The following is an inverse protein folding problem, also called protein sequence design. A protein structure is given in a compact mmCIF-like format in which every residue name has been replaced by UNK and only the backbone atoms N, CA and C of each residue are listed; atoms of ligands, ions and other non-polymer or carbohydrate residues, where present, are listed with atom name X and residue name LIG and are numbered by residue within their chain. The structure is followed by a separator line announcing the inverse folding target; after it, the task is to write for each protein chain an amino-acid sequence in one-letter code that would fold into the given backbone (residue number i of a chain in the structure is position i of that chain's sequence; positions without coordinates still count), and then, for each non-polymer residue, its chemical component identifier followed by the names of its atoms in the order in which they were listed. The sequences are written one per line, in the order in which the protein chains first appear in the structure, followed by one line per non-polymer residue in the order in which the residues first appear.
data_IF_342222743223
#
_entry.id   IF_342222743223
#
_cell.length_a   1.000
_cell.length_b   1.000
_cell.length_c   1.000
_cell.angle_alpha   90.00
_cell.angle_beta   90.00
_cell.angle_gamma   90.00
#
_symmetry.space_group_name_H-M   'P 1'
#
loop_
_entity.id
_entity.type
_entity.pdbx_description
1 polymer ?
#
# COMPACT_ATOMS: atom_id res chain seq x y z
N UNK A 1 17.55 -15.03 -7.90
CA UNK A 1 17.74 -14.09 -7.81
C UNK A 1 16.61 -12.85 -9.12
N UNK A 2 16.35 -13.15 -9.27
CA UNK A 2 15.01 -12.92 -10.70
C UNK A 2 13.65 -12.30 -9.71
N UNK A 3 12.90 -12.99 -8.34
CA UNK A 3 12.37 -12.20 -7.96
C UNK A 3 12.50 -11.58 -7.25
N UNK A 4 13.54 -11.36 -6.06
CA UNK A 4 14.15 -10.21 -5.52
C UNK A 4 14.44 -8.90 -6.24
N UNK A 5 14.67 -8.65 -7.43
CA UNK A 5 14.89 -7.78 -8.45
C UNK A 5 13.48 -7.02 -8.53
N UNK A 6 12.37 -8.12 -9.39
CA UNK A 6 11.24 -7.72 -9.37
C UNK A 6 10.12 -7.04 -8.22
N UNK A 7 10.48 -7.90 -6.80
CA UNK A 7 9.95 -7.30 -5.61
C UNK A 7 10.07 -5.91 -5.62
N UNK A 8 11.78 -5.47 -5.43
CA UNK A 8 12.12 -4.18 -4.76
C UNK A 8 11.70 -3.01 -6.22
N UNK A 9 11.77 -3.43 -7.85
CA UNK A 9 11.02 -3.23 -8.31
C UNK A 9 10.02 -2.57 -8.61
N UNK A 10 8.85 -3.64 -7.73
CA UNK A 10 7.64 -3.78 -7.69
C UNK A 10 7.12 -2.77 -7.14
N UNK A 11 7.73 -2.49 -5.62
CA UNK A 11 8.07 -1.19 -4.62
C UNK A 11 8.20 0.02 -5.11
N UNK A 12 9.47 0.34 -5.31
CA UNK A 12 10.09 1.46 -6.07
C UNK A 12 9.12 2.06 -6.96
N UNK A 13 8.37 1.69 -7.68
CA UNK A 13 7.44 1.74 -8.72
C UNK A 13 6.32 1.77 -8.26
N UNK A 14 6.00 1.53 -7.11
CA UNK A 14 4.70 1.48 -6.15
C UNK A 14 3.49 0.92 -6.26
N UNK A 15 3.97 -0.53 -7.73
CA UNK A 15 3.27 -1.29 -8.21
C UNK A 15 2.35 -1.15 -7.41
N UNK A 16 2.46 -1.94 -6.24
CA UNK A 16 1.51 -2.29 -4.89
C UNK A 16 0.92 -1.11 -4.23
N UNK A 17 -0.12 -0.97 -4.35
CA UNK A 17 -0.64 0.33 -3.48
C UNK A 17 -0.80 -0.76 -2.07
N UNK A 18 -0.26 0.46 -0.98
CA UNK A 18 0.37 0.21 0.67
C UNK A 18 0.84 -0.94 0.80
N UNK A 19 1.78 -1.22 0.04
CA UNK A 19 2.69 -2.35 0.51
C UNK A 19 3.92 -1.77 1.12
N UNK A 20 3.54 -2.13 2.76
CA UNK A 20 4.42 -1.56 3.75
C UNK A 20 5.21 -1.98 4.11
N UNK A 21 5.89 -2.82 3.45
CA UNK A 21 7.16 -3.89 3.74
C UNK A 21 6.98 -5.03 2.55
N UNK A 22 8.63 -5.55 2.54
CA UNK A 22 9.14 -6.57 1.18
C UNK A 22 9.80 -7.74 2.23
N UNK A 23 10.30 -7.31 3.80
CA UNK A 23 10.71 -8.47 4.26
C UNK A 23 9.74 -8.83 5.63
N UNK A 24 9.55 -9.97 5.68
CA UNK A 24 8.45 -10.50 6.57
C UNK A 24 9.81 -10.15 8.34
N UNK A 25 8.85 -9.96 9.64
CA UNK A 25 9.31 -9.37 10.34
C UNK A 25 10.05 -10.24 11.34
N UNK A 26 9.84 -12.08 10.75
CA UNK A 26 10.77 -12.85 11.14
C UNK A 26 12.27 -13.37 10.21
N UNK A 27 12.01 -12.09 9.00
CA UNK A 27 13.15 -12.51 7.89
C UNK A 27 14.42 -11.68 8.27
N UNK A 28 15.38 -12.92 8.32
CA UNK A 28 16.99 -12.38 9.01
C UNK A 28 17.65 -11.33 8.18
N UNK A 29 17.22 -10.84 7.02
CA UNK A 29 17.58 -9.55 6.31
C UNK A 29 16.06 -8.46 6.00
N UNK A 30 16.76 -7.02 6.01
CA UNK A 30 16.02 -6.26 5.88
C UNK A 30 16.24 -5.22 4.58
N UNK A 31 17.37 -5.59 3.59
CA UNK A 31 17.49 -5.01 2.51
C UNK A 31 18.31 -6.45 1.82
N UNK A 32 18.11 -6.27 0.26
CA UNK A 32 19.01 -6.77 -0.50
C UNK A 32 20.23 -6.58 -0.85
N UNK A 33 20.78 -5.77 -0.40
CA UNK A 33 22.35 -5.39 0.12
C UNK A 33 22.80 -6.01 1.57
N UNK A 34 22.32 -6.62 2.32
CA UNK A 34 22.52 -7.36 3.53
C UNK A 34 22.38 -8.81 2.70
N UNK A 35 21.16 -9.28 2.09
CA UNK A 35 21.67 -10.58 1.19
C UNK A 35 22.70 -10.74 0.44
N UNK A 36 23.07 -9.51 -0.50
CA UNK A 36 24.00 -9.36 -1.19
C UNK A 36 25.00 -10.03 -0.82
N UNK A 37 25.91 -9.38 0.57
CA UNK A 37 26.54 -9.06 1.70
C UNK A 37 26.82 -10.49 2.25
N UNK A 38 25.50 -10.93 2.27
CA UNK A 38 25.75 -12.89 3.09
C UNK A 38 25.46 -13.45 1.44
N UNK A 39 25.11 -13.70 0.67
CA UNK A 39 25.64 -14.42 -0.44
C UNK A 39 27.29 -14.30 -0.98
N UNK A 40 27.49 -13.18 -0.88
CA UNK A 40 28.81 -12.83 -1.05
C UNK A 40 29.79 -13.17 0.15
N UNK A 41 29.73 -13.46 0.90
CA UNK A 41 30.15 -14.58 2.41
C UNK A 41 29.81 -15.77 2.36
N UNK A 42 28.95 -16.52 1.80
CA UNK A 42 28.94 -17.85 1.57
C UNK A 42 29.29 -18.48 0.33
N UNK A 43 29.14 -17.79 -0.93
CA UNK A 43 29.61 -18.12 -2.34
C UNK A 43 30.59 -17.76 -2.89
N UNK A 44 31.53 -16.41 -2.07
CA UNK A 44 32.45 -15.65 -2.73
C UNK A 44 33.45 -15.44 -2.44
N UNK A 45 33.57 -16.29 -0.76
CA UNK A 45 34.54 -16.55 -0.01
C UNK A 45 36.15 -16.73 -0.74
N UNK A 46 36.84 -15.79 -0.44
CA UNK A 46 38.27 -15.38 -0.95
C UNK A 46 38.49 -15.02 -2.61
N UNK A 47 37.39 -14.93 -3.10
CA UNK A 47 37.17 -14.20 -4.37
C UNK A 47 37.19 -12.54 -4.05
N UNK A 48 37.78 -11.98 -5.54
CA UNK A 48 37.77 -10.56 -5.25
C UNK A 48 36.21 -9.84 -5.72
N UNK A 49 35.25 -10.93 -6.56
CA UNK A 49 34.28 -10.99 -6.79
C UNK A 49 33.17 -10.83 -5.63
N UNK A 50 32.03 -9.79 -5.69
CA UNK A 50 31.26 -8.65 -4.92
C UNK A 50 29.97 -9.09 -5.83
N UNK A 51 28.91 -9.64 -5.25
CA UNK A 51 27.31 -9.60 -5.70
C UNK A 51 26.62 -7.94 -5.93
N UNK A 52 26.81 -7.19 -4.75
CA UNK A 52 26.72 -6.04 -4.87
C UNK A 52 27.09 -4.96 -5.85
N UNK A 53 28.26 -5.24 -6.41
CA UNK A 53 29.40 -4.90 -7.38
C UNK A 53 29.26 -5.66 -9.18
N UNK A 54 28.57 -6.92 -8.50
CA UNK A 54 28.24 -7.51 -10.14
C UNK A 54 26.47 -7.15 -10.30
N UNK A 55 25.62 -6.79 -9.41
CA UNK A 55 24.04 -6.14 -10.03
C UNK A 55 24.32 -4.68 -10.00
N UNK A 56 24.99 -3.84 -9.29
CA UNK A 56 25.43 -2.73 -10.13
C UNK A 56 26.04 -2.52 -11.14
N UNK A 57 27.13 -3.39 -12.24
CA UNK A 57 27.11 -3.20 -13.41
C UNK A 57 26.64 -3.15 -14.39
N UNK A 58 24.78 -4.65 -13.86
CA UNK A 58 23.85 -4.76 -14.78
C UNK A 58 22.66 -3.77 -14.68
N UNK A 59 22.96 -2.45 -13.91
CA UNK A 59 22.23 -1.60 -13.61
C UNK A 59 21.26 -1.88 -12.40
N UNK A 60 21.11 -2.27 -11.49
CA UNK A 60 20.37 -2.76 -10.66
C UNK A 60 21.45 -2.41 -9.22
N UNK A 61 20.52 -1.14 -8.53
CA UNK A 61 21.26 -0.95 -7.16
C UNK A 61 20.03 -0.61 -6.02
N UNK A 62 20.10 -1.53 -5.15
CA UNK A 62 19.11 -1.80 -3.82
C UNK A 62 19.16 -0.56 -3.05
N UNK A 63 18.31 0.38 -3.03
CA UNK A 63 17.62 1.68 -2.17
C UNK A 63 16.68 1.08 -1.09
N UNK A 64 16.17 -0.14 -1.38
CA UNK A 64 15.24 -0.45 -0.04
C UNK A 64 15.65 -0.57 1.04
N UNK A 65 15.97 0.10 1.85
CA UNK A 65 15.93 -1.00 3.28
C UNK A 65 14.83 -0.57 4.31
N UNK A 66 14.12 -2.02 4.95
CA UNK A 66 12.79 -2.17 6.06
C UNK A 66 13.71 -1.49 7.34
N UNK A 67 12.40 -0.65 7.67
CA UNK A 67 12.82 0.45 9.07
C UNK A 67 12.33 -0.69 9.89
N UNK A 68 12.42 0.03 11.04
CA UNK A 68 11.71 -0.42 12.46
C UNK A 68 10.78 -0.46 12.13
N UNK A 69 9.85 0.70 11.91
CA UNK A 69 8.76 0.68 12.25
C UNK A 69 8.25 -0.27 11.08
N UNK A 70 8.38 -0.74 9.60
CA UNK A 70 7.52 -1.59 9.11
C UNK A 70 7.81 -2.90 9.82
N UNK A 71 8.94 -3.43 10.34
CA UNK A 71 9.51 -4.66 11.39
C UNK A 71 9.01 -4.39 12.43
N UNK A 72 8.62 -3.47 12.85
CA UNK A 72 7.77 -3.65 14.51
C UNK A 72 6.41 -4.69 14.46
N UNK A 73 6.47 -5.41 15.37
CA UNK A 73 5.00 -6.22 16.05
C UNK A 73 4.10 -5.24 16.45
N UNK A 74 2.55 -4.73 15.62
CA UNK A 74 1.95 -4.12 15.93
C UNK A 74 0.78 -4.81 16.82
N UNK A 75 0.83 -6.30 17.29
CA UNK A 75 0.04 -7.10 17.49
C UNK A 75 -0.45 -6.59 19.42
N UNK A 76 -1.12 -5.93 19.62
CA UNK A 76 -1.21 -6.07 21.49
C UNK A 76 -1.82 -7.23 21.76
N UNK A 77 -1.04 -7.83 22.97
CA UNK A 77 -1.67 -8.95 23.86
C UNK A 77 -1.32 -8.62 25.49
N UNK A 78 -1.12 -7.20 25.55
CA UNK A 78 -0.85 -6.54 27.11
C UNK A 78 -0.80 -4.87 26.82
N UNK A 79 -0.88 -4.43 28.55
CA UNK A 79 -1.09 -3.13 28.18
C UNK A 79 0.72 -2.82 28.22
N UNK A 80 1.54 -3.56 28.03
CA UNK A 80 2.85 -2.96 27.81
C UNK A 80 3.63 -2.65 26.75
N UNK A 81 2.35 -3.54 25.71
CA UNK A 81 2.90 -3.38 24.15
C UNK A 81 2.26 -1.65 24.03
N UNK A 82 1.89 -1.18 24.53
CA UNK A 82 1.53 0.09 24.28
C UNK A 82 2.78 1.51 25.25
N UNK A 83 3.55 0.80 25.24
CA UNK A 83 5.11 1.51 27.00
C UNK A 83 5.98 1.67 25.79
N UNK A 84 5.61 1.94 24.57
CA UNK A 84 7.05 2.49 23.63
C UNK A 84 6.46 3.41 22.55
N UNK A 85 5.12 3.74 22.82
CA UNK A 85 4.18 4.79 21.60
C UNK A 85 4.13 3.88 20.30
N UNK A 86 4.45 3.00 19.70
CA UNK A 86 4.41 2.52 18.39
C UNK A 86 2.81 2.11 17.87
N UNK A 87 2.56 1.11 18.39
CA UNK A 87 1.12 0.58 18.74
C UNK A 87 -0.09 2.31 18.76
N UNK A 88 0.09 3.00 19.57
CA UNK A 88 -0.59 4.51 19.78
C UNK A 88 -0.51 5.14 18.17
N UNK A 89 1.24 5.32 18.16
CA UNK A 89 0.88 5.96 17.07
C UNK A 89 0.59 5.55 15.25
N UNK A 90 -0.12 4.07 15.42
CA UNK A 90 -0.24 3.15 14.49
C UNK A 90 -2.19 3.81 14.75
N UNK A 91 -2.51 3.43 15.95
CA UNK A 91 -3.84 3.78 16.02
C UNK A 91 -4.31 5.36 15.86
N UNK A 92 -3.21 6.09 16.21
CA UNK A 92 -3.75 7.62 16.06
C UNK A 92 -3.80 7.93 14.71
N UNK A 93 -2.36 7.13 13.71
CA UNK A 93 -2.67 7.75 11.94
C UNK A 93 -4.05 7.08 11.80
N UNK A 94 -4.74 5.88 11.70
CA UNK A 94 -5.76 5.01 12.02
C UNK A 94 -7.13 5.91 12.28
N UNK A 95 -7.35 6.43 13.30
CA UNK A 95 -8.41 7.04 13.73
C UNK A 95 -8.52 8.78 13.23
N UNK A 96 -6.88 8.89 12.94
CA UNK A 96 -7.55 10.10 12.68
C UNK A 96 -6.98 10.47 10.90
N UNK A 97 -7.50 9.39 10.21
CA UNK A 97 -7.53 9.09 8.79
C UNK A 97 -6.22 10.04 8.40
N UNK A 98 -4.84 10.25 9.06
CA UNK A 98 -3.66 10.14 8.23
C UNK A 98 -2.75 9.44 7.60
N UNK A 99 -2.44 10.22 6.82
CA UNK A 99 -1.24 9.84 5.35
C UNK A 99 -0.28 8.31 6.62
N UNK A 100 -0.20 7.22 5.97
CA UNK A 100 1.02 6.17 6.51
C UNK A 100 2.05 6.86 6.81
N UNK A 101 2.68 6.91 7.88
CA UNK A 101 3.99 7.76 7.95
C UNK A 101 3.93 8.84 9.10
N UNK A 102 2.93 9.77 8.40
CA UNK A 102 3.09 11.43 9.27
C UNK A 102 3.33 11.04 10.68
N UNK A 103 3.22 10.04 11.54
CA UNK A 103 3.20 9.83 12.99
C UNK A 103 3.90 8.86 13.42
N UNK A 104 4.15 7.65 12.07
CA UNK A 104 5.13 6.74 12.94
C UNK A 104 6.74 6.94 12.69
N UNK A 105 6.90 7.87 11.57
CA UNK A 105 8.44 8.14 11.14
C UNK A 105 8.92 9.04 11.62
N UNK A 106 8.11 9.87 12.59
CA UNK A 106 8.55 11.37 13.54
C UNK A 106 8.85 10.34 14.49
N UNK A 107 8.91 8.74 15.33
CA UNK A 107 9.01 8.27 16.00
C UNK A 107 10.82 8.14 16.13
N UNK A 108 11.04 7.06 16.93
CA UNK A 108 12.32 6.66 17.13
C UNK A 108 12.26 4.74 17.56
N UNK A 109 13.55 4.08 16.71
CA UNK A 109 13.50 2.86 17.69
C UNK A 109 13.67 2.88 19.14
N UNK A 110 12.67 2.39 19.55
CA UNK A 110 12.73 2.29 21.16
C UNK A 110 14.04 1.47 21.61
N UNK A 111 14.06 0.50 21.14
CA UNK A 111 15.64 -0.66 21.31
C UNK A 111 15.45 -0.88 22.67
N UNK A 112 14.72 -0.99 23.59
CA UNK A 112 14.52 -0.69 25.00
C UNK A 112 14.87 0.24 25.87
N UNK A 113 15.29 1.83 25.31
CA UNK A 113 15.57 2.16 26.24
C UNK A 113 14.69 3.51 26.29
N UNK A 114 13.78 3.31 27.71
CA UNK A 114 13.31 4.44 28.34
C UNK A 114 13.15 5.89 27.81
N UNK A 115 14.13 6.59 28.04
CA UNK A 115 14.31 8.08 27.15
C UNK A 115 13.50 8.06 26.21
N UNK A 116 13.61 7.31 24.90
CA UNK A 116 13.37 7.07 23.27
C UNK A 116 11.74 6.47 23.97
N UNK A 117 11.61 6.26 24.42
CA UNK A 117 9.78 5.29 24.80
C UNK A 117 9.13 6.50 25.10
N UNK A 118 9.52 7.10 26.44
CA UNK A 118 8.98 8.40 26.58
C UNK A 118 9.10 9.54 25.44
N UNK A 119 10.05 9.92 25.09
CA UNK A 119 9.95 10.75 23.76
C UNK A 119 8.67 10.37 22.70
N UNK A 120 8.91 9.29 22.70
CA UNK A 120 7.96 8.67 21.34
C UNK A 120 6.85 8.87 22.00
N UNK A 121 6.11 8.31 22.80
CA UNK A 121 4.94 8.63 23.89
C UNK A 121 4.44 10.43 23.96
N UNK A 122 6.04 10.95 24.30
CA UNK A 122 5.13 12.38 24.36
C UNK A 122 4.79 12.74 22.96
N UNK A 123 5.61 12.29 22.05
CA UNK A 123 5.19 12.85 20.35
C UNK A 123 3.81 12.14 19.65
N UNK A 124 3.36 11.41 20.50
CA UNK A 124 2.10 10.51 20.09
C UNK A 124 1.10 11.37 21.05
N UNK A 125 1.53 11.64 22.59
CA UNK A 125 0.07 12.52 23.20
C UNK A 125 0.14 14.13 22.31
N UNK A 126 0.79 14.61 21.81
CA UNK A 126 1.57 15.91 21.55
C UNK A 126 0.14 15.59 19.99
N UNK A 127 0.49 14.71 19.55
CA UNK A 127 0.02 14.76 17.82
C UNK A 127 -1.91 14.38 18.51
N UNK A 128 -1.67 13.87 19.17
CA UNK A 128 -3.46 13.38 19.94
C UNK A 128 -3.93 14.88 20.27
N UNK A 129 -3.60 15.70 21.10
CA UNK A 129 -3.53 16.89 21.05
C UNK A 129 -4.40 17.64 19.97
N UNK A 130 -3.26 17.71 19.19
CA UNK A 130 -3.59 18.54 17.86
C UNK A 130 -4.53 18.18 16.87
N UNK A 131 -5.18 17.00 17.12
CA UNK A 131 -5.72 16.58 16.05
C UNK A 131 -7.71 16.09 17.18
N UNK A 132 -6.85 17.30 18.75
CA UNK A 132 -8.89 17.40 19.74
C UNK A 132 -8.85 15.96 20.35
N UNK A 133 -7.51 14.81 20.56
CA UNK A 133 -8.30 14.15 21.69
C UNK A 133 -7.39 14.50 22.87
N UNK A 134 -8.56 14.00 24.01
CA UNK A 134 -7.80 14.30 25.38
C UNK A 134 -6.95 13.73 25.57
N UNK A 135 -6.21 14.26 26.74
CA UNK A 135 -4.46 13.25 26.84
C UNK A 135 -4.65 13.99 28.45
N UNK A 136 -5.21 14.93 29.14
CA UNK A 136 -4.82 15.03 29.81
C UNK A 136 -4.83 14.19 31.30
N UNK A 137 -5.50 12.99 31.35
CA UNK A 137 -5.65 11.92 32.47
C UNK A 137 -4.34 11.03 32.30
N UNK A 138 -3.66 10.80 31.10
CA UNK A 138 -2.36 10.45 30.87
C UNK A 138 -0.85 11.17 30.90
N UNK A 139 0.07 11.00 31.69
CA UNK A 139 1.58 11.33 31.17
C UNK A 139 2.13 10.58 30.32
N UNK A 140 3.00 10.54 29.42
CA UNK A 140 3.76 9.79 28.96
C UNK A 140 4.77 8.97 29.47
N UNK A 141 5.65 9.46 30.97
CA UNK A 141 5.68 8.21 32.30
C UNK A 141 5.18 7.63 32.52
N UNK A 142 3.54 7.77 33.29
CA UNK A 142 2.93 6.86 33.16
C UNK A 142 2.60 5.47 32.59
N UNK A 143 2.27 5.73 31.24
CA UNK A 143 2.07 4.87 29.87
C UNK A 143 3.65 4.46 29.86
N UNK A 144 4.65 4.72 29.87
CA UNK A 144 6.03 4.34 29.87
C UNK A 144 6.07 3.25 30.78
N UNK A 145 5.87 3.15 31.54
CA UNK A 145 6.07 2.68 33.41
C UNK A 145 4.91 1.20 33.22
N UNK A 146 4.08 1.36 32.46
CA UNK A 146 2.53 0.15 31.98
C UNK A 146 1.37 0.82 33.13
N UNK A 147 1.16 1.58 33.74
CA UNK A 147 0.10 2.09 34.33
C UNK A 147 -0.88 1.97 33.57
N UNK A 148 -1.81 0.75 34.03
CA UNK A 148 -2.95 0.63 33.24
C UNK A 148 -4.28 1.23 33.13
N UNK A 149 -4.24 2.30 34.19
CA UNK A 149 -5.36 3.27 34.19
C UNK A 149 -4.86 4.63 33.15
N UNK A 150 -3.48 4.93 32.86
CA UNK A 150 -3.12 6.02 31.88
C UNK A 150 -3.07 5.04 30.62
N UNK A 151 -2.89 4.15 30.66
CA UNK A 151 -3.61 3.59 29.00
C UNK A 151 -4.85 3.13 28.66
N UNK A 152 -5.48 2.60 29.09
CA UNK A 152 -6.87 2.75 29.54
C UNK A 152 -7.50 4.09 28.81
N UNK A 153 -7.33 5.01 29.50
CA UNK A 153 -7.90 6.51 29.47
C UNK A 153 -7.13 7.06 28.17
N UNK A 154 -6.12 6.29 27.53
CA UNK A 154 -5.64 7.11 26.58
C UNK A 154 -6.31 5.91 25.31
N UNK A 155 -6.82 4.93 25.52
CA UNK A 155 -7.44 4.31 24.37
C UNK A 155 -8.67 4.49 24.60
N UNK A 156 -9.28 4.70 25.51
CA UNK A 156 -10.73 5.36 25.93
C UNK A 156 -11.22 6.46 24.84
N UNK A 157 -10.29 7.51 24.88
CA UNK A 157 -9.93 8.56 24.48
C UNK A 157 -10.16 8.66 22.44
N UNK A 158 -9.44 7.52 22.38
CA UNK A 158 -9.09 7.19 20.92
C UNK A 158 -10.59 6.35 20.49
N UNK A 159 -11.12 6.02 20.90
CA UNK A 159 -11.99 4.53 20.81
C UNK A 159 -13.37 5.87 20.95
N UNK A 160 -13.61 6.86 21.94
CA UNK A 160 -14.42 7.87 22.14
C UNK A 160 -14.46 9.09 20.46
N UNK A 161 -13.54 8.67 19.79
CA UNK A 161 -13.42 9.82 18.80
C UNK A 161 -13.73 8.60 17.30
N UNK A 162 -13.50 7.69 17.41
CA UNK A 162 -14.11 6.53 16.12
C UNK A 162 -15.34 6.42 16.40
N UNK A 163 -15.93 6.15 17.69
CA UNK A 163 -16.96 6.00 17.96
C UNK A 163 -18.19 7.61 17.34
N UNK A 164 -17.70 8.37 18.07
CA UNK A 164 -18.48 9.88 17.30
C UNK A 164 -18.26 10.19 16.04
N UNK A 165 -17.65 9.72 15.24
CA UNK A 165 -17.14 9.37 13.98
C UNK A 165 -18.50 8.65 13.00
N UNK A 166 -18.11 7.47 13.30
CA UNK A 166 -19.02 6.23 13.03
C UNK A 166 -21.01 6.47 13.18
N UNK A 167 -20.96 7.12 14.24
CA UNK A 167 -21.83 7.78 14.67
C UNK A 167 -22.90 8.79 13.69
N UNK A 168 -21.36 9.94 13.24
CA UNK A 168 -21.91 11.32 12.38
C UNK A 168 -21.67 10.58 10.96
N UNK A 169 -20.83 9.46 10.48
CA UNK A 169 -21.35 8.61 8.97
C UNK A 169 -22.16 8.06 8.88
N UNK A 170 -22.60 7.53 9.72
CA UNK A 170 -24.30 6.67 9.85
C UNK A 170 -25.41 7.79 9.93
N UNK A 171 -25.30 8.62 10.63
CA UNK A 171 -26.74 10.23 10.40
C UNK A 171 -26.49 10.81 8.84
N UNK A 172 -25.10 11.04 8.38
CA UNK A 172 -25.06 11.63 7.15
C UNK A 172 -25.69 10.31 6.38
N UNK A 173 -25.36 9.33 5.97
CA UNK A 173 -25.43 7.49 5.04
C UNK A 173 -27.16 7.98 5.28
N UNK A 174 -27.88 7.83 6.19
CA UNK A 174 -29.23 7.95 6.41
C UNK A 174 -30.30 9.23 5.85
N UNK A 175 -29.41 10.19 5.99
CA UNK A 175 -29.86 11.28 5.24
C UNK A 175 -29.66 11.39 3.81
N UNK A 176 -28.51 10.59 3.52
CA UNK A 176 -28.55 10.54 1.78
C UNK A 176 -29.50 8.77 1.31
N UNK A 177 -29.21 8.39 2.05
CA UNK A 177 -30.28 7.03 1.93
C UNK A 177 -31.99 7.28 1.67
N UNK A 178 -32.25 8.91 2.04
CA UNK A 178 -33.57 9.23 2.23
C UNK A 178 -33.56 9.74 0.61
N UNK A 179 -32.51 9.97 -0.28
CA UNK A 179 -32.78 10.74 -1.68
C UNK A 179 -32.31 9.09 -2.71
N UNK A 180 -31.86 8.52 -2.55
CA UNK A 180 -31.42 6.71 -3.27
C UNK A 180 -32.16 5.87 -2.90
N UNK A 181 -33.00 5.16 -3.52
CA UNK A 181 -34.14 4.20 -3.68
C UNK A 181 -33.83 2.67 -3.52
N UNK A 182 -34.10 1.98 -3.10
CA UNK A 182 -34.25 0.64 -3.03
C UNK A 182 -33.65 -0.29 -3.99
N UNK A 183 -32.86 -0.22 -4.43
CA UNK A 183 -32.61 -1.39 -5.56
C UNK A 183 -30.75 -1.63 -5.99
N UNK A 184 -30.41 -1.87 -4.82
CA UNK A 184 -28.66 -2.85 -4.63
C UNK A 184 -28.55 -3.89 -3.56
N UNK A 185 -28.77 -5.25 -4.09
CA UNK A 185 -28.51 -6.38 -2.58
C UNK A 185 -26.95 -5.87 -2.26
N UNK A 186 -27.39 -5.89 -0.95
CA UNK A 186 -26.20 -6.08 -0.05
C UNK A 186 -24.92 -7.56 -0.47
N UNK A 187 -24.06 -7.17 -0.98
CA UNK A 187 -22.83 -7.77 -0.89
C UNK A 187 -22.01 -8.56 0.17
N UNK A 188 -21.34 -9.60 0.09
CA UNK A 188 -21.09 -10.46 1.63
C UNK A 188 -19.50 -10.04 1.23
N UNK A 189 -19.17 -9.43 2.44
CA UNK A 189 -17.45 -8.92 2.43
C UNK A 189 -16.80 -10.08 2.22
N UNK A 190 -15.72 -9.92 1.32
CA UNK A 190 -14.44 -10.49 0.87
C UNK A 190 -13.17 -9.23 1.49
N UNK A 191 -12.23 -9.61 1.62
CA UNK A 191 -10.77 -8.46 1.77
C UNK A 191 -10.63 -7.47 0.86
N UNK A 192 -10.70 -6.15 1.91
CA UNK A 192 -11.09 -5.04 1.02
C UNK A 192 -10.27 -3.85 0.33
N UNK A 193 -8.62 -5.09 0.09
CA UNK A 193 -7.70 -4.26 -0.83
C UNK A 193 -8.03 -4.70 -1.99
N UNK A 194 -8.03 -5.98 -2.12
CA UNK A 194 -7.99 -6.32 -3.70
C UNK A 194 -9.77 -6.07 -4.14
N UNK A 195 -10.73 -6.18 -3.56
CA UNK A 195 -12.31 -6.30 -3.91
C UNK A 195 -11.88 -4.19 -4.65
N UNK A 196 -11.67 -3.33 -3.73
CA UNK A 196 -11.48 -1.96 -3.91
C UNK A 196 -10.81 -1.41 -5.46
N UNK A 197 -9.00 -1.96 -5.81
CA UNK A 197 -9.00 -1.93 -6.90
C UNK A 197 -9.71 -2.42 -8.33
N UNK A 198 -10.05 -3.76 -8.25
CA UNK A 198 -10.81 -3.97 -9.15
C UNK A 198 -12.18 -3.23 -9.65
N UNK A 199 -13.02 -3.02 -8.23
CA UNK A 199 -14.21 -1.96 -8.41
C UNK A 199 -13.48 -0.63 -8.69
N UNK A 200 -12.74 0.06 -8.76
CA UNK A 200 -12.05 1.26 -8.88
C UNK A 200 -11.98 1.21 -10.30
N UNK A 201 -11.62 -0.16 -10.71
CA UNK A 201 -10.78 -0.10 -12.31
C UNK A 201 -12.26 -0.19 -13.44
N UNK A 202 -13.25 -1.34 -12.46
CA UNK A 202 -14.29 -1.73 -12.99
C UNK A 202 -15.22 -0.53 -13.57
N UNK A 203 -15.15 0.52 -12.02
CA UNK A 203 -16.08 1.81 -12.43
C UNK A 203 -15.30 2.12 -13.45
N UNK A 204 -14.31 2.75 -13.66
CA UNK A 204 -13.51 3.51 -14.44
C UNK A 204 -13.98 2.87 -15.72
N UNK A 205 -13.69 1.66 -16.15
CA UNK A 205 -14.12 1.57 -17.39
C UNK A 205 -15.33 1.07 -18.51
N UNK A 206 -16.08 1.19 -17.10
CA UNK A 206 -18.10 1.04 -17.40
C UNK A 206 -18.12 2.90 -17.78
N UNK A 207 -17.64 4.07 -17.01
CA UNK A 207 -17.91 5.12 -17.92
C UNK A 207 -17.31 5.11 -18.64
N UNK A 208 -16.13 5.15 -19.13
CA UNK A 208 -15.12 5.21 -20.89
C UNK A 208 -16.04 4.01 -21.67
N UNK A 209 -16.70 2.53 -21.65
CA UNK A 209 -17.04 1.85 -21.70
C UNK A 209 -18.44 2.76 -22.60
N UNK A 210 -19.43 3.48 -21.48
CA UNK A 210 -20.66 4.29 -22.05
C UNK A 210 -20.66 5.30 -23.11
N UNK A 211 -19.39 5.95 -22.97
CA UNK A 211 -18.31 7.22 -23.53
C UNK A 211 -17.96 6.62 -25.28
N UNK A 212 -17.50 5.37 -25.38
CA UNK A 212 -16.96 4.54 -26.51
C UNK A 212 -18.25 3.62 -27.22
N UNK A 213 -19.59 3.86 -26.48
CA UNK A 213 -20.87 2.79 -26.75
C UNK A 213 -20.26 1.23 -26.63
N UNK A 214 -19.49 0.78 -25.27
CA UNK A 214 -18.87 -0.24 -25.21
C UNK A 214 -19.46 -0.89 -24.53
N UNK A 215 -20.43 -2.07 -24.04
CA UNK A 215 -20.67 -2.54 -22.20
C UNK A 215 -19.61 -3.41 -21.69
N UNK A 216 -19.32 -2.60 -20.49
CA UNK A 216 -18.40 -3.15 -19.78
C UNK A 216 -18.98 -4.43 -18.50
N UNK A 217 -19.17 -5.56 -18.46
CA UNK A 217 -19.92 -6.50 -17.56
C UNK A 217 -19.03 -6.85 -16.16
N UNK A 218 -17.61 -7.14 -16.13
CA UNK A 218 -16.87 -7.62 -15.73
C UNK A 218 -15.07 -7.35 -16.48
N UNK A 219 -13.90 -7.92 -15.24
CA UNK A 219 -12.58 -7.59 -16.18
C UNK A 219 -12.69 -8.27 -16.97
N UNK A 220 -13.30 -9.80 -17.03
CA UNK A 220 -12.50 -11.05 -17.73
C UNK A 220 -13.12 -10.54 -19.13
N UNK A 221 -14.51 -9.81 -19.45
CA UNK A 221 -14.80 -9.23 -20.90
C UNK A 221 -13.51 -8.30 -21.61
N UNK A 222 -12.56 -7.92 -20.47
CA UNK A 222 -11.52 -7.13 -20.87
C UNK A 222 -10.38 -8.21 -21.72
N UNK A 223 -10.37 -9.23 -21.45
CA UNK A 223 -9.04 -10.39 -22.34
C UNK A 223 -9.82 -10.19 -23.98
N UNK A 224 -10.89 -9.75 -24.35
CA UNK A 224 -10.78 -10.25 -25.74
C UNK A 224 -10.24 -8.82 -26.42
N UNK A 225 -9.22 -8.04 -25.68
CA UNK A 225 -8.60 -6.76 -26.17
C UNK A 225 -9.69 -5.77 -26.76
N UNK A 226 -10.67 -5.93 -26.71
CA UNK A 226 -11.20 -4.71 -27.81
C UNK A 226 -11.44 -3.19 -27.57
N UNK A 227 -12.08 -3.60 -25.92
CA UNK A 227 -11.92 -2.11 -25.52
C UNK A 227 -10.79 -1.37 -25.34
N UNK A 228 -9.95 -2.21 -24.90
CA UNK A 228 -8.26 -1.23 -24.90
C UNK A 228 -7.71 -0.65 -26.33
N UNK A 229 -7.94 -1.63 -27.26
CA UNK A 229 -7.58 -0.98 -28.57
C UNK A 229 -8.77 0.40 -29.45
N UNK A 230 -9.99 0.11 -28.93
CA UNK A 230 -10.81 1.06 -28.80
C UNK A 230 -10.26 2.75 -28.24
N UNK A 231 -10.02 2.07 -26.94
CA UNK A 231 -9.35 3.23 -26.38
C UNK A 231 -7.72 3.74 -26.82
N UNK A 232 -6.99 2.74 -27.02
CA UNK A 232 -6.11 3.19 -27.85
C UNK A 232 -5.88 4.71 -28.91
N UNK A 233 -6.79 3.68 -29.97
CA UNK A 233 -7.26 4.65 -30.96
C UNK A 233 -7.99 5.84 -31.07
N UNK A 234 -9.12 5.94 -30.33
CA UNK A 234 -9.79 7.37 -29.93
C UNK A 234 -8.64 8.05 -28.97
N UNK A 235 -8.03 7.58 -27.91
CA UNK A 235 -7.08 8.57 -27.09
C UNK A 235 -5.76 9.23 -27.33
N UNK A 236 -5.11 8.12 -27.79
CA UNK A 236 -4.04 8.28 -28.49
C UNK A 236 -3.95 8.29 -30.23
N UNK A 237 -4.15 9.43 -30.37
CA UNK A 237 -4.19 9.80 -32.17
C UNK A 237 -3.20 9.85 -33.42
N UNK A 238 -2.37 9.69 -32.35
CA UNK A 238 -0.46 9.64 -32.91
C UNK A 238 0.05 8.30 -33.01
N UNK A 239 -0.64 7.11 -31.95
CA UNK A 239 -0.45 5.97 -31.52
C UNK A 239 -0.38 4.85 -32.55
N UNK A 240 0.75 4.29 -32.94
CA UNK A 240 0.54 2.98 -33.66
C UNK A 240 -0.28 1.80 -33.67
N UNK A 241 -1.61 1.58 -34.45
CA UNK A 241 -2.51 0.96 -34.06
C UNK A 241 -2.03 -0.43 -33.41
N UNK A 242 -2.99 -0.95 -32.47
CA UNK A 242 -2.42 -2.08 -31.93
C UNK A 242 -2.08 -3.68 -32.91
N UNK A 243 -3.12 -3.45 -33.91
CA UNK A 243 -2.77 -4.53 -34.71
C UNK A 243 -1.72 -5.19 -35.42
N UNK A 244 -1.08 -4.28 -35.57
CA UNK A 244 0.84 -4.10 -35.98
C UNK A 244 1.70 -4.54 -35.04
N UNK A 245 1.50 -4.76 -33.67
CA UNK A 245 1.82 -5.43 -32.88
C UNK A 245 2.43 -7.04 -32.91
N UNK A 246 2.81 -7.78 -32.11
CA UNK A 246 3.94 -9.25 -32.15
C UNK A 246 2.35 -9.91 -31.33
N UNK A 247 1.16 -10.48 -31.54
CA UNK A 247 0.65 -11.48 -31.38
C UNK A 247 -0.05 -12.06 -31.88
N UNK A 248 -0.27 -13.71 -31.02
CA UNK A 248 -1.37 -14.45 -31.80
C UNK A 248 -2.64 -13.84 -31.46
N UNK A 249 -3.78 -13.06 -30.45
CA UNK A 249 -4.70 -12.67 -30.07
C UNK A 249 -4.62 -11.55 -30.09
N UNK A 250 -5.76 -10.49 -29.70
CA UNK A 250 -5.46 -9.07 -29.99
C UNK A 250 -4.84 -8.48 -28.43
N UNK A 251 -5.44 -9.53 -27.79
CA UNK A 251 -4.56 -9.68 -26.05
C UNK A 251 -3.41 -9.41 -25.51
N UNK A 252 -2.60 -10.45 -26.68
CA UNK A 252 -1.49 -10.75 -26.58
C UNK A 252 -0.71 -9.43 -27.03
N UNK A 253 -1.31 -8.63 -28.06
CA UNK A 253 -1.32 -7.74 -29.00
C UNK A 253 -1.16 -6.92 -27.93
N UNK A 254 -2.11 -6.24 -27.51
CA UNK A 254 -2.52 -5.09 -26.63
C UNK A 254 -1.42 -4.83 -25.18
N UNK A 255 -0.71 -6.31 -24.84
CA UNK A 255 0.74 -6.25 -23.83
C UNK A 255 2.02 -6.20 -24.54
N UNK A 256 2.04 -7.14 -26.15
CA UNK A 256 3.43 -5.96 -26.65
C UNK A 256 3.52 -4.95 -26.81
N UNK A 257 1.89 -4.14 -26.95
CA UNK A 257 1.90 -2.40 -26.61
C UNK A 257 2.68 -1.95 -25.78
N UNK A 258 2.18 -3.07 -24.94
CA UNK A 258 2.42 -2.14 -23.11
C UNK A 258 3.86 -2.08 -22.94
N UNK A 259 4.41 -3.46 -23.05
CA UNK A 259 5.62 -3.29 -22.82
C UNK A 259 6.57 -2.33 -23.94
N UNK A 260 6.28 -1.79 -25.57
CA UNK A 260 7.33 -1.70 -26.27
C UNK A 260 6.97 0.26 -25.70
N UNK A 261 5.65 0.37 -25.84
CA UNK A 261 5.62 1.92 -26.11
C UNK A 261 4.85 2.81 -24.44
N UNK A 262 4.76 1.61 -23.51
CA UNK A 262 4.68 2.14 -21.88
C UNK A 262 5.13 1.62 -20.64
N UNK A 263 6.31 1.08 -21.20
CA UNK A 263 7.31 0.22 -20.58
C UNK A 263 6.76 -0.43 -19.49
N UNK A 264 5.94 -1.49 -19.98
CA UNK A 264 5.07 -1.90 -18.68
C UNK A 264 5.38 -3.90 -19.31
N UNK A 265 6.27 -4.22 -17.84
CA UNK A 265 6.59 -5.20 -18.26
C UNK A 265 6.02 -6.70 -18.57
N UNK A 266 5.64 -7.46 -19.65
CA UNK A 266 5.31 -9.06 -19.67
C UNK A 266 5.18 -9.64 -18.38
N UNK A 267 3.99 -10.30 -17.91
CA UNK A 267 3.62 -11.13 -16.97
C UNK A 267 2.77 -10.55 -15.84
N UNK A 268 2.70 -8.71 -15.78
CA UNK A 268 1.63 -8.08 -15.36
C UNK A 268 0.45 -8.43 -15.64
N UNK A 269 0.27 -8.86 -17.16
CA UNK A 269 -1.21 -8.66 -17.94
C UNK A 269 -2.02 -10.46 -16.98
N UNK A 270 -1.01 -11.15 -16.15
CA UNK A 270 -1.10 -12.61 -15.81
C UNK A 270 -2.57 -11.50 -14.36
N UNK A 271 -2.58 -10.19 -14.03
CA UNK A 271 -3.43 -9.23 -13.11
C UNK A 271 -3.74 -8.53 -13.67
N UNK A 272 -4.93 -8.68 -14.72
CA UNK A 272 -5.99 -8.05 -15.64
C UNK A 272 -6.30 -6.65 -14.72
N UNK A 273 -6.71 -6.51 -13.60
CA UNK A 273 -6.72 -5.02 -12.90
C UNK A 273 -5.62 -4.47 -12.67
N UNK A 274 -4.91 -4.78 -12.92
CA UNK A 274 -3.46 -4.41 -12.11
C UNK A 274 -3.12 -3.72 -13.14
N UNK A 275 -2.75 -4.59 -14.79
CA UNK A 275 -2.21 -4.04 -15.72
C UNK A 275 -2.95 -3.19 -16.45
N UNK A 276 -4.20 -2.93 -16.31
CA UNK A 276 -5.41 -2.35 -17.16
C UNK A 276 -5.45 -0.91 -16.52
N UNK A 277 -5.22 -0.88 -14.99
CA UNK A 277 -4.92 0.04 -14.37
C UNK A 277 -3.52 1.00 -14.62
N UNK A 278 -2.56 0.68 -14.68
CA UNK A 278 -1.47 1.02 -15.00
C UNK A 278 -1.09 1.02 -16.40
N UNK A 279 -1.65 0.51 -17.49
CA UNK A 279 -1.87 1.19 -19.08
C UNK A 279 -2.67 2.30 -18.89
N UNK A 280 -3.89 2.34 -18.25
CA UNK A 280 -4.52 3.71 -18.43
C UNK A 280 -4.18 4.65 -17.74
N UNK A 281 -3.43 4.31 -16.47
CA UNK A 281 -2.63 5.62 -15.84
C UNK A 281 -1.55 6.91 -16.80
N UNK A 282 -0.67 5.55 -17.99
CA UNK A 282 0.23 5.54 -18.70
C UNK A 282 -0.33 6.28 -20.25
N UNK A 283 -1.46 5.77 -20.06
CA UNK A 283 -1.82 6.17 -21.54
C UNK A 283 -2.96 7.53 -21.62
N UNK A 284 -3.22 7.95 -20.15
CA UNK A 284 -3.58 9.54 -20.12
C UNK A 284 -3.10 10.21 -19.08
N UNK A 285 -1.49 10.22 -19.12
CA UNK A 285 -0.52 11.31 -18.42
C UNK A 285 0.17 12.09 -19.99
#
# INVERSE_FOLDING_TARGET
MKMLFLIETAYAHRVIPNLTRIFTISSHFKSMNEIFSELTRELLTGSLADFKKAFARVGFQSTYKQSFIESYNYQAKGFEDFSDGLILAKLIETVGEMPHGKLLLKLRDPAGDRLRKVNNVKTVLQEMTAIGINTEDATAAAIVEGKKDAILAVLWSIVGVRVAKEKRFRFLRTKDASYEDLTTPKKKRRSGVHDDMSSEVLKTLKVIGRDLQMKVLDLDSLLDGLLLDKIWTTYVPNGTPIELYPGDDLWAKVVSLAESELAIPRGLDQNVALFVKIKMWKEFR
#
